data_IF_238382039538
#
_entry.id   IF_238382039538
#
_cell.length_a   1.000
_cell.length_b   1.000
_cell.length_c   1.000
_cell.angle_alpha   90.00
_cell.angle_beta   90.00
_cell.angle_gamma   90.00
#
_symmetry.space_group_name_H-M   'P 1'
#
loop_
_entity.id
_entity.type
_entity.pdbx_description
1 polymer ?
#
# COMPACT_ATOMS: atom_id res chain seq x y z
N UNK A 1 1.76 0.87 34.41
CA UNK A 1 3.04 0.22 34.08
C UNK A 1 2.88 -0.17 32.62
N UNK A 2 3.60 0.65 32.29
CA UNK A 2 3.22 0.57 30.34
C UNK A 2 3.95 -0.40 29.90
N UNK A 3 3.30 -1.88 29.52
CA UNK A 3 3.56 -2.51 28.79
C UNK A 3 3.22 -2.73 27.78
N UNK A 4 3.05 -1.84 26.93
CA UNK A 4 3.00 -1.86 25.42
C UNK A 4 1.44 -2.72 24.85
N UNK A 5 0.95 -3.07 25.54
CA UNK A 5 -0.32 -3.59 25.42
C UNK A 5 -1.57 -2.56 25.00
N UNK A 6 -2.42 -3.26 23.98
CA UNK A 6 -3.45 -2.82 23.83
C UNK A 6 -4.94 -3.00 24.44
N UNK A 7 -5.59 -1.86 24.71
CA UNK A 7 -6.79 -2.31 25.47
C UNK A 7 -8.16 -1.48 24.87
N UNK A 8 -9.31 -2.01 24.66
CA UNK A 8 -10.16 -0.99 24.32
C UNK A 8 -10.80 0.14 25.32
N UNK A 9 -10.56 1.57 24.82
CA UNK A 9 -11.35 2.51 26.07
C UNK A 9 -12.29 2.30 26.25
N UNK A 10 -12.74 3.47 26.66
CA UNK A 10 -14.19 3.82 27.26
C UNK A 10 -14.51 4.37 25.53
N UNK A 11 -15.84 4.48 25.52
CA UNK A 11 -16.41 5.45 24.08
C UNK A 11 -16.49 6.70 24.70
N UNK A 12 -15.93 7.92 23.98
CA UNK A 12 -16.05 8.91 23.90
C UNK A 12 -17.59 9.86 23.87
N UNK A 13 -17.85 10.66 24.77
CA UNK A 13 -18.95 11.75 24.43
C UNK A 13 -18.95 12.39 23.37
N UNK A 14 -20.05 12.58 22.87
CA UNK A 14 -20.39 13.52 21.16
C UNK A 14 -19.55 14.80 21.00
N UNK A 15 -18.73 14.62 20.08
CA UNK A 15 -18.03 15.97 20.00
C UNK A 15 -16.38 16.13 20.44
N UNK A 16 -16.52 15.21 21.22
CA UNK A 16 -15.12 14.94 22.03
C UNK A 16 -13.92 14.14 21.09
N UNK A 17 -12.87 14.39 20.82
CA UNK A 17 -11.59 14.26 19.84
C UNK A 17 -10.78 12.95 20.43
N UNK A 18 -10.73 11.97 20.23
CA UNK A 18 -9.35 11.24 20.14
C UNK A 18 -7.97 11.54 21.67
N UNK A 19 -8.02 11.40 22.72
CA UNK A 19 -6.68 11.54 22.97
C UNK A 19 -5.78 11.28 22.53
N UNK A 20 -4.30 12.10 22.54
CA UNK A 20 -3.17 11.81 22.73
C UNK A 20 -2.25 10.43 21.82
N UNK A 21 -3.24 9.58 22.69
CA UNK A 21 -2.42 8.38 23.46
C UNK A 21 -3.67 7.26 22.04
N UNK A 22 -4.39 7.45 21.74
CA UNK A 22 -5.42 6.90 20.93
C UNK A 22 -4.91 7.30 19.54
N UNK A 23 -4.02 8.35 18.98
CA UNK A 23 -3.58 8.24 17.67
C UNK A 23 -2.49 8.23 17.30
N UNK A 24 -2.64 7.40 15.81
CA UNK A 24 -1.40 6.55 15.12
C UNK A 24 -1.09 7.27 14.28
N UNK A 25 0.45 7.38 14.09
CA UNK A 25 1.06 8.29 12.76
C UNK A 25 0.96 6.66 11.81
N UNK A 26 0.41 7.27 10.55
CA UNK A 26 0.23 5.96 9.34
C UNK A 26 2.03 5.96 8.55
N UNK A 27 2.54 4.97 8.79
CA UNK A 27 3.92 4.76 8.39
C UNK A 27 3.63 3.98 6.89
N UNK A 28 3.81 4.58 5.92
CA UNK A 28 3.58 4.16 4.74
C UNK A 28 4.61 4.36 3.60
N UNK A 29 5.73 3.07 3.01
CA UNK A 29 6.92 2.92 1.75
C UNK A 29 6.29 3.11 0.33
N UNK A 30 6.67 4.21 -0.69
CA UNK A 30 6.12 4.25 -1.90
C UNK A 30 6.07 3.19 -2.62
N UNK A 31 6.72 2.23 -2.44
CA UNK A 31 6.40 1.12 -3.48
C UNK A 31 5.79 -0.20 -2.58
N UNK A 32 5.60 0.16 -1.27
CA UNK A 32 4.71 -0.96 -0.84
C UNK A 32 3.41 -0.54 -0.49
N UNK A 33 2.17 -1.61 -0.47
CA UNK A 33 0.88 -1.31 -0.39
C UNK A 33 0.68 -1.65 1.26
N UNK A 34 1.42 -1.97 2.16
CA UNK A 34 1.47 -2.35 3.42
C UNK A 34 1.91 -0.97 3.91
N UNK A 35 1.02 -0.94 5.43
CA UNK A 35 1.36 0.21 6.28
C UNK A 35 1.41 -0.48 7.30
N UNK A 36 2.24 0.24 8.33
CA UNK A 36 2.28 0.42 9.48
C UNK A 36 2.10 1.75 10.68
N UNK A 37 1.80 1.83 11.50
CA UNK A 37 1.68 2.34 12.51
C UNK A 37 2.27 2.68 13.59
N UNK A 38 2.30 3.94 14.06
CA UNK A 38 3.39 4.82 15.52
C UNK A 38 2.45 4.80 16.21
N UNK A 39 2.78 4.62 17.41
CA UNK A 39 2.03 5.38 18.49
C UNK A 39 2.49 6.39 19.19
N UNK A 40 1.54 7.48 19.64
CA UNK A 40 2.33 8.95 20.39
C UNK A 40 3.67 8.74 21.42
N UNK A 41 3.73 7.16 21.75
CA UNK A 41 4.84 7.20 22.63
C UNK A 41 6.82 6.68 21.79
N UNK A 42 5.65 6.97 20.32
CA UNK A 42 7.17 6.10 19.77
C UNK A 42 7.69 4.88 19.37
N UNK A 43 6.79 4.00 19.37
CA UNK A 43 6.81 2.53 18.76
C UNK A 43 6.14 2.05 18.23
N UNK A 44 6.89 1.27 17.38
CA UNK A 44 5.65 0.79 16.45
C UNK A 44 4.55 -0.55 16.52
N UNK A 45 3.10 -0.20 16.18
CA UNK A 45 2.55 -1.56 16.31
C UNK A 45 2.91 -2.71 15.94
N UNK A 46 2.99 -3.68 16.41
CA UNK A 46 3.13 -5.13 16.09
C UNK A 46 2.62 -6.21 16.81
N UNK A 47 2.02 -7.48 16.12
CA UNK A 47 1.97 -8.18 16.61
C UNK A 47 2.83 -9.32 17.35
N UNK A 48 2.51 -9.77 18.66
CA UNK A 48 2.94 -10.83 19.34
C UNK A 48 3.33 -12.06 18.98
N UNK A 49 3.57 -13.10 19.17
CA UNK A 49 3.47 -14.51 19.35
C UNK A 49 2.16 -15.17 19.18
N UNK A 50 1.39 -14.51 20.33
CA UNK A 50 0.03 -15.16 20.48
C UNK A 50 -0.83 -14.01 19.71
N UNK A 51 -0.37 -14.09 19.08
CA UNK A 51 -1.87 -13.00 17.97
C UNK A 51 -1.93 -11.52 18.84
N UNK A 52 -1.44 -11.01 19.90
CA UNK A 52 -1.60 -9.90 20.53
C UNK A 52 -0.88 -8.59 19.78
N UNK A 53 -1.81 -7.69 20.02
CA UNK A 53 -1.21 -6.54 19.69
C UNK A 53 -0.22 -5.51 20.35
N UNK A 54 0.76 -5.16 19.92
CA UNK A 54 1.95 -4.55 21.32
C UNK A 54 2.45 -3.66 20.37
N UNK A 55 2.98 -2.58 21.51
CA UNK A 55 3.89 -1.79 20.76
C UNK A 55 5.40 -1.28 21.41
N UNK A 56 6.16 -2.26 21.21
CA UNK A 56 7.61 -1.97 22.09
C UNK A 56 8.27 -1.96 21.00
N UNK A 57 8.15 -2.20 20.08
CA UNK A 57 8.95 -2.09 18.66
C UNK A 57 9.82 -0.95 18.50
N UNK A 58 10.57 -0.43 17.92
CA UNK A 58 11.43 0.72 17.97
C UNK A 58 11.67 1.30 15.73
N UNK A 59 11.35 -0.31 15.53
CA UNK A 59 11.53 -0.02 14.38
C UNK A 59 10.56 -0.89 13.62
N UNK A 60 9.97 -0.93 12.18
CA UNK A 60 9.21 -1.76 11.48
C UNK A 60 10.08 -2.82 10.79
N UNK A 61 9.71 -4.15 11.90
CA UNK A 61 9.89 -5.72 11.21
C UNK A 61 9.01 -6.11 10.43
N UNK A 62 8.76 -7.60 10.22
CA UNK A 62 7.30 -8.10 9.88
C UNK A 62 6.01 -8.27 10.28
N UNK A 63 6.35 -7.65 11.62
CA UNK A 63 5.59 -7.93 12.53
C UNK A 63 4.86 -7.05 13.04
N UNK A 64 5.23 -5.74 12.29
CA UNK A 64 4.90 -4.08 12.47
C UNK A 64 4.14 -3.76 11.55
N UNK A 65 3.97 -4.48 10.53
CA UNK A 65 3.24 -4.69 9.26
C UNK A 65 1.96 -4.77 8.72
N UNK A 66 0.93 -4.23 8.48
CA UNK A 66 -0.35 -4.34 8.07
C UNK A 66 -0.74 -3.94 6.89
N UNK A 67 -1.44 -4.54 6.35
CA UNK A 67 -2.10 -4.45 5.03
C UNK A 67 -3.53 -3.73 5.36
N UNK A 68 -4.74 -2.99 5.41
CA UNK A 68 -5.98 -1.98 5.39
C UNK A 68 -6.37 -3.07 4.21
N UNK A 69 -7.47 -3.58 4.63
CA UNK A 69 -7.88 -3.91 3.29
C UNK A 69 -9.60 -3.23 3.50
N UNK A 70 -10.16 -2.65 1.90
CA UNK A 70 -11.42 -2.46 1.43
C UNK A 70 -11.89 -2.54 0.70
N UNK A 71 -13.65 -3.56 0.87
CA UNK A 71 -14.49 -3.55 0.35
C UNK A 71 -15.70 -3.59 1.19
N UNK A 72 -16.48 -2.79 -0.02
CA UNK A 72 -18.20 -2.78 -0.09
C UNK A 72 -18.31 -1.54 0.70
N UNK A 73 -17.54 -0.95 0.90
CA UNK A 73 -17.77 0.75 2.16
C UNK A 73 -17.47 -0.14 3.22
N UNK A 74 -16.64 -0.94 3.62
CA UNK A 74 -16.21 -1.76 4.77
C UNK A 74 -14.49 -1.40 4.80
N UNK A 75 -14.13 -1.21 6.02
CA UNK A 75 -12.15 -1.99 6.37
C UNK A 75 -12.33 -2.43 7.45
N UNK A 76 -11.01 -3.16 7.29
CA UNK A 76 -10.54 -3.88 7.81
C UNK A 76 -8.91 -3.72 8.06
N UNK A 77 -8.61 -4.79 9.10
CA UNK A 77 -7.20 -4.70 9.10
C UNK A 77 -6.15 -5.71 9.40
N UNK A 78 -5.41 -6.16 8.28
CA UNK A 78 -4.95 -7.37 8.63
C UNK A 78 -3.57 -7.61 9.01
N UNK A 79 -3.04 -8.60 9.62
CA UNK A 79 -1.58 -8.16 9.89
C UNK A 79 -0.80 -9.41 8.85
N UNK A 80 0.52 -8.89 8.60
CA UNK A 80 1.29 -9.20 7.04
C UNK A 80 2.06 -10.56 8.21
N UNK A 81 2.53 -10.51 9.20
CA UNK A 81 3.31 -11.55 9.62
C UNK A 81 2.26 -12.56 9.91
N UNK A 82 1.26 -12.41 10.66
CA UNK A 82 -0.17 -13.82 10.55
C UNK A 82 -1.24 -13.38 9.95
N UNK A 83 -1.50 -13.70 8.54
CA UNK A 83 -2.56 -13.44 7.98
C UNK A 83 -4.00 -13.53 8.21
N UNK A 84 -3.96 -12.76 9.87
CA UNK A 84 -5.57 -12.53 10.98
C UNK A 84 -5.76 -11.03 10.42
N UNK A 85 -6.97 -11.16 10.43
CA UNK A 85 -7.42 -9.75 10.59
C UNK A 85 -7.61 -9.09 12.50
N UNK A 86 -7.06 -8.20 13.04
CA UNK A 86 -7.16 -7.50 14.19
C UNK A 86 -9.04 -7.40 14.61
N UNK A 87 -9.47 -8.02 15.32
CA UNK A 87 -10.73 -7.85 16.16
C UNK A 87 -10.98 -7.08 17.66
N UNK A 88 -12.15 -6.76 17.03
CA UNK A 88 -12.23 -5.48 18.41
C UNK A 88 -13.45 -6.29 19.36
N UNK A 89 -13.21 -7.63 19.25
CA UNK A 89 -14.05 -8.45 20.06
C UNK A 89 -13.54 -8.36 21.64
N UNK A 90 -14.63 -8.11 22.47
CA UNK A 90 -13.69 -8.30 24.07
C UNK A 90 -12.64 -9.58 24.13
N UNK A 91 -11.49 -9.85 24.38
CA UNK A 91 -10.67 -10.59 25.35
C UNK A 91 -11.05 -10.92 26.25
N UNK A 92 -10.70 -11.60 27.51
CA UNK A 92 -10.56 -12.53 28.32
C UNK A 92 -9.62 -11.38 29.38
N UNK A 93 -8.82 -11.08 28.49
CA UNK A 93 -8.05 -10.34 29.65
C UNK A 93 -7.68 -8.54 29.16
N UNK A 94 -8.38 -8.54 28.27
CA UNK A 94 -8.56 -6.66 27.55
C UNK A 94 -7.80 -6.54 26.54
N UNK A 95 -7.24 -7.29 26.55
CA UNK A 95 -5.97 -7.25 25.13
C UNK A 95 -6.66 -7.54 24.07
N UNK A 96 -6.30 -6.76 22.94
CA UNK A 96 -6.54 -6.35 21.37
C UNK A 96 -5.92 -7.61 20.97
N UNK A 97 -5.99 -8.39 19.78
CA UNK A 97 -5.94 -9.15 19.40
C UNK A 97 -6.23 -9.50 17.51
N UNK A 98 -5.06 -9.87 16.51
CA UNK A 98 -5.60 -10.84 15.43
C UNK A 98 -6.05 -12.35 15.63
N UNK A 99 -7.45 -12.47 15.21
CA UNK A 99 -7.98 -13.56 15.43
C UNK A 99 -8.63 -14.99 14.38
N UNK A 100 -9.40 -13.82 13.49
CA UNK A 100 -10.14 -14.22 12.09
C UNK A 100 -8.78 -14.40 11.24
N UNK A 101 -9.29 -15.34 10.22
CA UNK A 101 -9.05 -15.25 8.68
C UNK A 101 -9.91 -14.43 8.14
N UNK A 102 -11.15 -14.16 7.97
CA UNK A 102 -11.94 -13.37 7.03
C UNK A 102 -12.44 -12.24 8.27
N UNK A 103 -12.81 -10.85 7.41
CA UNK A 103 -13.23 -9.83 8.43
C UNK A 103 -15.05 -10.29 8.60
N UNK A 104 -15.25 -10.88 10.20
CA UNK A 104 -16.50 -10.57 10.51
C UNK A 104 -16.93 -8.61 10.94
N UNK A 105 -18.23 -9.03 11.39
CA UNK A 105 -18.60 -8.05 12.15
C UNK A 105 -17.52 -7.11 13.02
N UNK A 106 -17.13 -8.14 13.87
CA UNK A 106 -16.21 -7.85 15.16
C UNK A 106 -14.49 -7.42 14.53
N UNK A 107 -14.13 -7.64 13.21
CA UNK A 107 -13.00 -7.29 12.54
C UNK A 107 -13.53 -5.84 11.81
N UNK A 108 -14.08 -5.31 11.68
CA UNK A 108 -14.86 -4.10 10.90
C UNK A 108 -14.49 -3.06 11.29
N UNK A 109 -13.55 -1.93 10.95
CA UNK A 109 -13.30 -0.98 12.14
C UNK A 109 -12.79 0.30 11.11
N UNK A 110 -13.35 1.31 11.67
CA UNK A 110 -13.57 2.90 10.60
C UNK A 110 -12.47 3.56 10.75
N UNK A 111 -11.66 3.87 9.78
CA UNK A 111 -10.26 4.47 9.21
C UNK A 111 -11.13 5.78 9.34
N UNK A 112 -10.40 6.78 10.47
CA UNK A 112 -10.68 8.48 10.30
C UNK A 112 -9.25 8.77 10.73
N UNK A 113 -9.02 9.80 10.03
CA UNK A 113 -7.75 11.09 9.38
C UNK A 113 -8.31 12.35 9.74
N UNK A 114 -7.33 12.79 10.54
CA UNK A 114 -7.09 14.33 10.38
C UNK A 114 -6.56 14.81 9.73
N UNK A 115 -5.75 14.27 8.43
CA UNK A 115 -4.80 15.02 7.30
C UNK A 115 -5.29 15.61 6.50
N UNK A 116 -5.22 16.67 6.12
CA UNK A 116 -5.67 17.87 5.27
C UNK A 116 -5.68 16.87 4.34
N UNK A 117 -6.81 17.38 3.46
CA UNK A 117 -6.97 16.75 2.14
C UNK A 117 -6.29 17.11 0.87
N UNK A 118 -5.44 16.67 0.26
CA UNK A 118 -4.22 17.56 -0.69
C UNK A 118 -4.96 16.75 -1.87
N UNK A 119 -5.80 17.59 -2.01
CA UNK A 119 -6.25 17.43 -3.58
C UNK A 119 -6.12 15.84 -4.38
N UNK A 120 -6.45 15.76 -5.67
CA UNK A 120 -6.72 14.78 -6.23
C UNK A 120 -4.71 14.11 -5.76
N UNK A 121 -4.90 12.84 -5.04
CA UNK A 121 -3.92 12.26 -5.25
C UNK A 121 -3.55 11.61 -6.66
N UNK A 122 -2.47 11.42 -7.54
CA UNK A 122 -2.40 10.34 -8.48
C UNK A 122 -1.46 9.44 -7.96
N UNK A 123 -2.22 8.09 -8.30
CA UNK A 123 -1.53 6.93 -7.86
C UNK A 123 -0.52 6.41 -8.60
N UNK A 124 -0.31 6.66 -9.97
CA UNK A 124 0.82 6.16 -10.89
C UNK A 124 1.73 6.34 -10.33
N UNK A 125 2.67 5.59 -10.66
CA UNK A 125 4.49 5.13 -10.54
C UNK A 125 5.04 6.57 -11.25
N UNK A 126 6.12 7.59 -10.75
CA UNK A 126 6.45 8.23 -11.15
C UNK A 126 7.02 8.42 -12.62
N UNK A 127 7.00 7.29 -12.80
CA UNK A 127 7.94 6.55 -14.60
C UNK A 127 6.48 6.63 -15.60
N UNK A 128 5.05 6.32 -14.86
CA UNK A 128 4.18 6.64 -15.61
C UNK A 128 2.93 7.84 -15.61
N UNK A 129 3.66 8.59 -15.18
CA UNK A 129 3.57 10.05 -14.54
C UNK A 129 3.97 10.85 -15.74
N UNK A 130 4.86 10.54 -16.40
CA UNK A 130 5.31 11.19 -17.03
C UNK A 130 4.97 11.42 -18.07
N UNK A 131 5.36 12.35 -19.53
CA UNK A 131 4.94 12.30 -20.84
C UNK A 131 5.32 11.06 -21.30
N UNK A 132 4.10 10.55 -22.35
CA UNK A 132 4.21 9.51 -23.28
C UNK A 132 5.15 9.32 -23.78
N UNK A 133 6.21 10.11 -24.42
CA UNK A 133 7.57 9.76 -24.65
C UNK A 133 8.23 9.57 -23.62
N UNK A 134 8.31 10.06 -22.48
CA UNK A 134 9.27 9.99 -21.36
C UNK A 134 8.75 8.53 -20.78
N UNK A 135 8.00 8.26 -20.77
CA UNK A 135 7.38 7.03 -20.29
C UNK A 135 7.12 6.17 -21.51
N UNK A 136 7.02 5.97 -22.55
CA UNK A 136 7.49 4.48 -23.59
C UNK A 136 9.16 4.72 -23.53
N UNK A 137 9.97 5.51 -23.60
CA UNK A 137 11.53 5.40 -23.54
C UNK A 137 11.61 5.23 -22.11
N UNK A 138 11.22 5.42 -20.97
CA UNK A 138 11.62 4.61 -19.68
C UNK A 138 11.23 2.92 -19.29
N UNK A 139 9.90 2.80 -19.96
CA UNK A 139 10.21 1.34 -20.48
C UNK A 139 10.86 0.52 -21.70
N UNK A 140 11.24 0.59 -22.70
CA UNK A 140 12.03 0.14 -23.60
C UNK A 140 13.02 0.17 -22.38
N UNK A 141 14.01 1.15 -21.65
CA UNK A 141 14.76 1.05 -20.92
C UNK A 141 15.28 -0.31 -19.83
N UNK A 142 14.30 -0.06 -19.26
CA UNK A 142 14.20 -0.99 -17.98
C UNK A 142 14.18 -2.18 -18.77
N UNK A 143 13.51 -2.85 -19.90
CA UNK A 143 13.55 -4.28 -20.32
C UNK A 143 14.52 -4.27 -21.45
N UNK A 144 15.64 -3.51 -21.97
CA UNK A 144 16.47 -3.58 -22.61
C UNK A 144 18.26 -3.85 -22.41
N UNK A 145 18.90 -4.88 -22.37
CA UNK A 145 19.88 -5.01 -22.42
C UNK A 145 21.09 -4.09 -22.42
N UNK A 146 22.00 -3.62 -21.27
CA UNK A 146 22.38 -2.17 -21.51
C UNK A 146 23.70 -2.46 -22.23
N UNK A 147 24.30 -3.83 -23.36
CA UNK A 147 24.59 -3.88 -24.52
C UNK A 147 24.16 -3.44 -25.61
N UNK A 148 22.96 -3.23 -25.76
CA UNK A 148 21.96 -3.02 -27.20
C UNK A 148 22.06 -1.34 -27.44
N UNK A 149 22.88 -1.38 -28.24
CA UNK A 149 22.93 0.17 -28.70
C UNK A 149 21.60 0.85 -29.52
N UNK A 150 20.58 2.22 -28.86
CA UNK A 150 19.75 2.40 -29.01
C UNK A 150 19.71 3.35 -30.23
N UNK A 151 21.17 4.24 -30.29
CA UNK A 151 21.25 4.54 -32.01
C UNK A 151 21.05 4.00 -33.13
N UNK A 152 20.13 3.76 -33.74
CA UNK A 152 19.91 3.11 -35.17
C UNK A 152 19.08 1.94 -35.09
N UNK A 153 18.09 1.92 -34.14
CA UNK A 153 17.00 1.14 -33.99
C UNK A 153 16.01 1.39 -34.73
N UNK A 154 15.31 1.48 -35.58
CA UNK A 154 14.01 2.68 -36.14
C UNK A 154 12.58 1.53 -35.51
N UNK A 155 12.76 1.98 -33.76
CA UNK A 155 11.53 1.68 -33.62
C UNK A 155 10.52 1.79 -34.33
N UNK A 156 9.46 0.65 -34.74
CA UNK A 156 8.51 1.16 -35.53
C UNK A 156 7.82 2.73 -35.36
N UNK A 157 6.95 3.24 -36.26
CA UNK A 157 6.25 4.17 -35.59
C UNK A 157 5.10 4.08 -34.77
N UNK A 158 4.12 2.66 -35.02
CA UNK A 158 3.43 1.80 -34.61
C UNK A 158 3.88 1.64 -32.57
N UNK A 159 4.68 1.80 -32.34
CA UNK A 159 5.54 1.66 -31.38
C UNK A 159 5.05 3.15 -30.44
N UNK A 160 6.02 3.89 -31.42
CA UNK A 160 5.93 5.10 -30.54
C UNK A 160 4.24 6.02 -31.00
N UNK A 161 3.65 5.45 -31.41
CA UNK A 161 1.90 5.92 -31.07
C UNK A 161 1.99 6.10 -30.04
N UNK A 162 1.88 7.72 -29.87
CA UNK A 162 2.28 8.52 -28.12
C UNK A 162 0.73 8.82 -27.92
N UNK A 163 -0.59 8.75 -29.16
CA UNK A 163 -2.14 8.49 -28.94
C UNK A 163 -2.32 7.40 -27.70
N UNK A 164 -1.93 6.37 -28.49
CA UNK A 164 -2.14 5.18 -27.64
C UNK A 164 -1.86 5.43 -26.42
N UNK A 165 -0.41 5.70 -26.23
CA UNK A 165 0.30 5.58 -24.38
C UNK A 165 -0.30 7.03 -23.84
N UNK A 166 -0.95 8.27 -24.69
CA UNK A 166 -1.68 9.14 -23.61
C UNK A 166 -2.83 8.80 -22.99
N UNK A 167 -3.59 7.94 -24.36
CA UNK A 167 -5.11 7.23 -24.17
C UNK A 167 -4.57 6.08 -22.94
N UNK A 168 -3.85 5.54 -23.25
CA UNK A 168 -3.80 4.58 -21.95
C UNK A 168 -3.15 4.85 -20.52
N UNK A 169 -2.93 6.02 -20.82
CA UNK A 169 -2.29 6.67 -19.39
C UNK A 169 -3.75 7.45 -18.73
N UNK A 170 -4.34 7.85 -19.40
CA UNK A 170 -5.99 8.30 -19.16
C UNK A 170 -6.59 6.96 -18.62
N UNK A 171 -6.80 5.95 -19.45
CA UNK A 171 -8.02 5.05 -19.11
C UNK A 171 -7.50 3.86 -18.07
N UNK A 172 -6.11 3.75 -18.08
CA UNK A 172 -5.34 2.52 -17.19
C UNK A 172 -5.07 1.87 -17.64
N UNK A 173 -4.78 1.16 -18.60
CA UNK A 173 -4.61 0.17 -19.54
C UNK A 173 -2.76 0.56 -20.36
N UNK A 174 -2.13 1.19 -19.46
CA UNK A 174 -0.98 1.68 -19.84
C UNK A 174 -0.11 0.80 -20.02
N UNK A 175 0.19 -0.09 -18.73
CA UNK A 175 1.28 -1.69 -18.79
C UNK A 175 0.60 -2.66 -19.76
N UNK A 176 -0.41 -2.73 -19.79
CA UNK A 176 -0.75 -3.99 -21.14
C UNK A 176 -0.42 -3.26 -22.36
N UNK A 177 -0.62 -2.05 -22.75
CA UNK A 177 -0.74 -1.28 -23.76
C UNK A 177 0.77 -1.02 -24.05
N UNK A 178 1.86 -0.66 -22.91
CA UNK A 178 3.35 -0.70 -22.98
C UNK A 178 4.04 -2.26 -23.56
N UNK A 179 3.43 -3.17 -22.69
CA UNK A 179 3.76 -5.10 -22.85
C UNK A 179 3.43 -5.00 -24.74
N UNK A 180 2.48 -5.07 -25.17
CA UNK A 180 1.59 -4.90 -26.18
C UNK A 180 2.80 -4.68 -27.57
N UNK A 181 3.06 -3.23 -27.19
CA UNK A 181 4.43 -2.54 -27.46
C UNK A 181 5.78 -3.25 -27.54
N UNK A 182 6.36 -4.04 -26.65
CA UNK A 182 7.44 -4.69 -26.45
C UNK A 182 7.11 -5.65 -27.13
N UNK A 183 6.24 -6.79 -27.07
CA UNK A 183 6.31 -7.57 -27.97
C UNK A 183 6.44 -7.49 -29.39
N UNK A 184 5.85 -6.26 -30.50
CA UNK A 184 6.20 -6.36 -31.57
C UNK A 184 7.73 -5.61 -31.77
N UNK A 185 8.57 -5.01 -30.76
CA UNK A 185 9.83 -5.00 -30.56
C UNK A 185 10.75 -6.65 -30.53
N UNK A 186 10.45 -7.42 -30.04
CA UNK A 186 11.15 -8.53 -30.05
C UNK A 186 11.41 -9.18 -31.31
N UNK A 187 12.75 -8.87 -32.06
CA UNK A 187 13.06 -9.72 -33.11
C UNK A 187 12.99 -10.94 -32.48
N UNK A 188 12.62 -12.32 -32.99
CA UNK A 188 12.37 -14.08 -33.14
C UNK A 188 13.80 -13.94 -33.43
N UNK A 189 14.79 -13.32 -34.09
CA UNK A 189 16.35 -13.97 -34.40
C UNK A 189 16.75 -14.43 -32.79
N UNK A 190 16.51 -13.43 -31.33
CA UNK A 190 17.59 -13.80 -30.33
C UNK A 190 16.47 -14.09 -28.95
N UNK A 191 15.37 -15.13 -28.96
CA UNK A 191 14.50 -15.69 -27.97
C UNK A 191 15.15 -16.53 -27.52
#
# INVERSE_FOLDING_TARGET
MDNGRFTIGLPHPEGEEPSPEEIFAVVKTPDDPKTSFKTGYGKYIGVDANGALVATAEAIGQRERFQVVFEEGKSAIQAVCNPLFLSMAVSKDGSIYVASKKAGEEEMVNIRTNAKKTGPIDWRADADKKSAKDCSMAYVKMYQHSKVETKNRAIPEEVFDMRSVKRAQKEGDLHETLLAKRIKMKSDRYC
#
